data_IF_735096624405
#
_entry.id   IF_735096624405
#
_cell.length_a   1.000
_cell.length_b   1.000
_cell.length_c   1.000
_cell.angle_alpha   90.00
_cell.angle_beta   90.00
_cell.angle_gamma   90.00
#
_symmetry.space_group_name_H-M   'P 1'
#
loop_
_entity.id
_entity.type
_entity.pdbx_description
1 polymer ?
#
# COMPACT_ATOMS: atom_id res chain seq x y z
N UNK A 1 3.78 21.26 -28.31
CA UNK A 1 3.16 20.06 -27.57
C UNK A 1 2.76 20.19 -26.57
N UNK A 2 1.13 19.95 -26.65
CA UNK A 2 0.37 20.28 -24.35
C UNK A 2 1.17 18.75 -24.11
N UNK A 3 1.74 19.14 -22.87
CA UNK A 3 2.20 18.42 -21.60
C UNK A 3 1.10 17.72 -20.74
N UNK A 4 0.51 16.73 -21.06
CA UNK A 4 -0.62 15.71 -21.08
C UNK A 4 -0.37 16.14 -19.41
N UNK A 5 -1.77 16.77 -18.47
CA UNK A 5 -1.19 17.00 -17.24
C UNK A 5 -2.89 15.59 -16.99
N UNK A 6 -2.11 15.12 -15.31
CA UNK A 6 -3.52 14.39 -15.09
C UNK A 6 -4.15 15.52 -13.98
N UNK A 7 -5.00 14.90 -14.68
CA UNK A 7 -6.61 16.48 -13.56
C UNK A 7 -6.89 14.76 -12.64
N UNK A 8 -6.93 15.78 -11.32
CA UNK A 8 -7.33 14.97 -9.85
C UNK A 8 -8.60 13.99 -10.11
N UNK A 9 -9.61 14.43 -10.96
CA UNK A 9 -10.71 13.58 -11.11
C UNK A 9 -10.19 12.32 -11.79
N UNK A 10 -9.49 12.10 -13.18
CA UNK A 10 -9.11 11.32 -13.51
C UNK A 10 -8.36 10.00 -13.03
N UNK A 11 -7.25 11.15 -11.82
CA UNK A 11 -6.68 9.84 -11.38
C UNK A 11 -7.69 9.16 -9.61
N UNK A 12 -8.22 9.96 -9.58
CA UNK A 12 -9.32 9.23 -8.55
C UNK A 12 -10.36 8.86 -9.09
N UNK A 13 -10.66 8.74 -10.44
CA UNK A 13 -11.76 7.73 -11.21
C UNK A 13 -10.66 6.29 -11.23
N UNK A 14 -9.49 6.57 -11.87
CA UNK A 14 -8.56 5.04 -11.87
C UNK A 14 -8.16 4.76 -10.71
N UNK A 15 -8.34 5.04 -9.25
CA UNK A 15 -7.35 4.57 -8.33
C UNK A 15 -9.08 3.75 -7.77
N UNK A 16 -10.17 4.40 -7.84
CA UNK A 16 -11.33 3.66 -7.49
C UNK A 16 -11.55 2.67 -8.38
N UNK A 17 -11.43 2.63 -9.68
CA UNK A 17 -11.03 1.99 -10.60
C UNK A 17 -9.95 0.28 -10.40
N UNK A 18 -9.06 0.91 -9.73
CA UNK A 18 -8.51 0.26 -9.55
C UNK A 18 -8.45 -0.82 -8.18
N UNK A 19 -9.22 -0.04 -7.07
CA UNK A 19 -9.54 -0.47 -6.16
C UNK A 19 -10.61 -1.32 -5.99
N UNK A 20 -11.28 -1.53 -7.21
CA UNK A 20 -12.66 -2.33 -7.28
C UNK A 20 -12.02 -4.21 -8.10
N UNK A 21 -11.15 -3.70 -8.85
CA UNK A 21 -10.21 -4.86 -9.19
C UNK A 21 -9.64 -5.27 -8.70
N UNK A 22 -8.98 -5.13 -7.45
CA UNK A 22 -7.68 -5.67 -5.77
C UNK A 22 -6.65 -5.07 -6.35
N UNK A 23 -6.83 -3.94 -7.16
CA UNK A 23 -5.46 -3.41 -7.97
C UNK A 23 -4.92 -2.14 -6.90
N UNK A 24 -3.74 -1.86 -7.09
CA UNK A 24 -3.06 -0.51 -6.30
C UNK A 24 -2.53 0.18 -7.61
N UNK A 25 -2.86 1.49 -7.15
CA UNK A 25 -2.14 2.04 -8.78
C UNK A 25 -1.38 3.22 -8.20
N UNK A 26 0.09 3.04 -9.05
CA UNK A 26 1.25 4.29 -8.83
C UNK A 26 1.40 5.04 -10.01
N UNK A 27 0.82 7.00 -9.66
CA UNK A 27 1.10 7.18 -10.56
C UNK A 27 2.73 8.58 -10.57
N UNK A 28 3.53 8.25 -11.50
CA UNK A 28 4.33 8.97 -11.91
C UNK A 28 4.28 10.22 -12.13
N UNK A 29 4.69 11.45 -11.37
CA UNK A 29 3.81 12.45 -11.71
C UNK A 29 4.91 13.44 -12.46
N UNK A 30 5.89 13.09 -12.25
CA UNK A 30 7.06 13.45 -13.14
C UNK A 30 7.11 12.98 -14.76
N UNK A 31 6.80 11.71 -14.87
CA UNK A 31 6.89 11.11 -16.31
C UNK A 31 5.29 10.96 -16.98
N UNK A 32 4.48 11.16 -15.60
CA UNK A 32 2.98 11.08 -16.35
C UNK A 32 2.36 9.75 -16.48
N UNK A 33 2.91 8.31 -15.95
CA UNK A 33 3.05 7.34 -16.23
C UNK A 33 2.21 6.58 -14.85
N UNK A 34 1.12 5.49 -15.18
CA UNK A 34 0.68 4.69 -14.26
C UNK A 34 0.56 3.55 -14.27
N UNK A 35 1.21 2.75 -13.01
CA UNK A 35 1.43 1.25 -12.91
C UNK A 35 0.54 0.75 -12.02
N UNK A 36 -0.04 -0.64 -12.59
CA UNK A 36 -0.90 -0.86 -11.76
C UNK A 36 -0.59 -2.31 -10.98
N UNK A 37 -0.44 -2.47 -9.64
CA UNK A 37 0.18 -3.41 -9.21
C UNK A 37 -0.73 -4.19 -8.23
N UNK A 38 -0.58 -5.52 -8.10
CA UNK A 38 -1.66 -6.79 -7.45
C UNK A 38 -1.58 -5.88 -5.81
N UNK A 39 -2.80 -6.04 -5.17
CA UNK A 39 -2.84 -5.96 -3.87
C UNK A 39 -2.85 -7.35 -3.15
N UNK A 40 -2.20 -7.36 -2.71
CA UNK A 40 -2.81 -8.66 -2.02
C UNK A 40 -3.13 -8.42 -0.89
N UNK A 41 -4.65 -8.27 -0.56
CA UNK A 41 -5.26 -8.33 0.22
C UNK A 41 -5.23 -9.53 1.64
N UNK A 42 -4.08 -10.57 1.31
CA UNK A 42 -3.86 -11.08 2.66
C UNK A 42 -3.33 -10.57 3.62
N UNK A 43 -2.42 -9.29 3.43
CA UNK A 43 -1.90 -8.20 4.48
C UNK A 43 -2.49 -7.45 5.35
N UNK A 44 -3.86 -7.70 4.57
CA UNK A 44 -5.10 -6.19 5.25
C UNK A 44 -5.38 -7.53 6.53
N UNK A 45 -5.80 -8.66 6.08
CA UNK A 45 -5.99 -9.68 7.42
C UNK A 45 -4.82 -10.27 8.09
N UNK A 46 -3.91 -9.13 8.02
CA UNK A 46 -2.89 -9.27 9.42
C UNK A 46 -3.66 -9.21 10.52
N UNK A 47 -4.11 -10.10 11.18
CA UNK A 47 -4.65 -10.27 12.79
C UNK A 47 -3.56 -8.58 13.48
N UNK A 48 -4.65 -8.16 13.80
CA UNK A 48 -3.75 -6.93 14.75
C UNK A 48 -3.29 -7.62 16.03
N UNK A 49 -2.67 -9.04 16.32
CA UNK A 49 -1.97 -9.79 16.93
C UNK A 49 -0.60 -9.23 16.88
N UNK A 50 -0.17 -8.95 15.81
CA UNK A 50 1.33 -8.56 15.58
C UNK A 50 2.00 -6.82 16.63
N UNK A 51 0.52 -6.73 17.11
CA UNK A 51 0.96 -5.66 18.32
C UNK A 51 1.07 -6.21 19.90
N UNK A 52 1.46 -7.68 19.84
CA UNK A 52 1.70 -8.34 20.83
C UNK A 52 2.71 -9.17 21.04
N UNK A 53 4.21 -8.82 20.43
CA UNK A 53 5.68 -9.38 20.44
C UNK A 53 6.42 -8.43 20.94
N UNK A 54 6.24 -6.98 21.30
CA UNK A 54 6.12 -6.27 22.48
C UNK A 54 6.49 -7.13 23.38
N UNK A 55 7.22 -7.83 24.85
CA UNK A 55 6.97 -7.41 26.30
C UNK A 55 6.63 -6.97 26.66
N UNK A 56 5.78 -6.54 27.72
CA UNK A 56 5.80 -4.66 27.82
C UNK A 56 7.00 -4.45 28.78
N UNK A 57 7.71 -4.96 29.31
CA UNK A 57 9.04 -4.84 30.37
C UNK A 57 9.84 -5.23 29.72
N UNK A 58 10.89 -4.44 29.19
CA UNK A 58 12.28 -4.77 28.25
C UNK A 58 13.25 -5.79 28.68
N UNK A 59 12.53 -7.23 28.82
CA UNK A 59 13.38 -8.18 29.35
C UNK A 59 13.44 -9.10 27.63
N UNK A 60 14.43 -9.02 27.04
CA UNK A 60 15.37 -9.94 26.30
C UNK A 60 15.16 -11.22 26.49
N UNK A 61 14.31 -12.11 25.99
CA UNK A 61 13.83 -13.57 26.49
C UNK A 61 15.01 -13.75 25.24
N UNK A 62 16.32 -13.70 25.30
CA UNK A 62 17.65 -14.20 24.46
C UNK A 62 18.80 -14.86 25.70
N UNK A 63 18.20 -15.39 26.48
CA UNK A 63 18.94 -16.44 27.35
C UNK A 63 18.12 -17.43 27.61
N UNK A 64 18.18 -18.66 27.91
CA UNK A 64 19.82 -19.58 28.11
C UNK A 64 18.95 -20.87 27.98
N UNK A 65 19.95 -21.59 27.02
CA UNK A 65 19.53 -23.16 26.52
C UNK A 65 18.35 -23.50 25.64
#
# INVERSE_FOLDING_TARGET
MSRASFRQADVERLLKAAKNQGFGCIFDLRTHEAKFVPVDDSAKMAPLSLQGIFPPDGKDAFDEN
#
